data_IF_512743070942
#
_entry.id   IF_512743070942
#
_cell.length_a   1.000
_cell.length_b   1.000
_cell.length_c   1.000
_cell.angle_alpha   90.00
_cell.angle_beta   90.00
_cell.angle_gamma   90.00
#
_symmetry.space_group_name_H-M   'P 1'
#
loop_
_entity.id
_entity.type
_entity.pdbx_description
1 polymer ?
#
# COMPACT_ATOMS: atom_id res chain seq x y z
N UNK A 1 61.36 68.34 -40.97
CA UNK A 1 62.24 67.26 -41.58
C UNK A 1 61.27 65.93 -40.56
N UNK A 2 61.36 64.93 -41.72
CA UNK A 2 61.22 63.58 -41.54
C UNK A 2 60.87 63.03 -40.29
N UNK A 3 59.53 61.77 -40.06
CA UNK A 3 59.54 60.79 -40.44
C UNK A 3 58.18 60.15 -40.18
N UNK A 4 57.33 59.84 -40.95
CA UNK A 4 56.33 58.78 -40.43
C UNK A 4 57.02 57.33 -40.43
N UNK A 5 56.63 56.42 -39.79
CA UNK A 5 55.24 55.59 -39.87
C UNK A 5 55.07 54.78 -38.56
N UNK A 6 54.35 53.46 -38.24
CA UNK A 6 52.66 53.60 -38.79
C UNK A 6 52.00 53.37 -37.91
N UNK A 7 50.06 53.41 -38.44
CA UNK A 7 49.28 53.30 -37.28
C UNK A 7 48.83 51.36 -37.08
N UNK A 8 48.24 51.34 -35.98
CA UNK A 8 47.30 50.01 -35.93
C UNK A 8 46.33 50.08 -34.62
N UNK A 9 45.14 49.72 -35.61
CA UNK A 9 44.02 49.76 -34.30
C UNK A 9 43.83 49.88 -33.09
N UNK A 10 42.15 50.25 -32.88
CA UNK A 10 41.47 50.05 -31.59
C UNK A 10 41.02 49.15 -31.39
N UNK A 11 40.88 48.56 -30.30
CA UNK A 11 40.28 47.38 -30.03
C UNK A 11 39.82 47.98 -28.73
N UNK A 12 38.74 48.46 -28.66
CA UNK A 12 37.98 48.46 -26.99
C UNK A 12 37.50 46.98 -26.80
N UNK A 13 38.24 47.06 -25.25
CA UNK A 13 37.97 45.89 -24.40
C UNK A 13 37.35 46.26 -23.27
N UNK A 14 35.93 46.20 -23.28
CA UNK A 14 35.41 46.63 -22.24
C UNK A 14 35.29 45.63 -20.89
N UNK A 15 35.66 45.47 -19.61
CA UNK A 15 35.11 44.88 -18.48
C UNK A 15 34.49 43.92 -18.44
N UNK A 16 34.06 42.83 -18.48
CA UNK A 16 33.36 41.93 -17.60
C UNK A 16 33.24 41.99 -16.86
N UNK A 17 32.78 42.03 -15.86
CA UNK A 17 32.43 41.71 -14.44
C UNK A 17 31.95 40.44 -13.79
N UNK A 18 32.72 39.77 -12.90
CA UNK A 18 32.46 38.68 -12.21
C UNK A 18 31.57 38.45 -12.01
N UNK A 19 30.99 37.32 -12.58
CA UNK A 19 29.63 36.45 -12.16
C UNK A 19 29.85 36.05 -11.01
N UNK A 20 28.70 36.36 -9.71
CA UNK A 20 29.22 35.60 -8.60
C UNK A 20 28.53 34.49 -8.63
N UNK A 21 29.45 33.63 -8.66
CA UNK A 21 29.27 32.06 -8.00
C UNK A 21 28.46 31.62 -6.83
N UNK A 22 27.58 31.63 -7.10
CA UNK A 22 26.06 31.63 -5.72
C UNK A 22 26.63 29.52 -5.56
N UNK A 23 26.69 29.54 -4.65
CA UNK A 23 26.94 27.57 -4.70
C UNK A 23 25.33 27.21 -4.71
N UNK A 24 25.71 25.91 -5.62
CA UNK A 24 24.17 25.04 -5.93
C UNK A 24 24.62 24.24 -4.92
N UNK A 25 23.34 24.35 -3.98
CA UNK A 25 22.98 23.43 -3.20
C UNK A 25 22.64 22.07 -3.31
N UNK A 26 23.71 21.43 -3.55
CA UNK A 26 23.85 19.57 -4.00
C UNK A 26 22.95 19.34 -3.30
N UNK A 27 21.52 18.87 -3.27
CA UNK A 27 20.56 18.44 -2.81
C UNK A 27 20.72 16.75 -2.97
N UNK A 28 21.09 15.65 -1.96
CA UNK A 28 21.16 14.16 -2.35
C UNK A 28 19.89 14.20 -2.89
N UNK A 29 19.69 13.47 -4.03
CA UNK A 29 17.80 12.42 -4.45
C UNK A 29 17.30 11.87 -3.39
N UNK A 30 16.52 12.41 -2.78
CA UNK A 30 15.74 11.82 -2.37
C UNK A 30 14.99 10.55 -2.76
N UNK A 31 14.53 9.63 -1.65
CA UNK A 31 13.68 8.22 -1.56
C UNK A 31 12.17 8.75 -2.48
N UNK A 32 11.84 8.41 -3.47
CA UNK A 32 10.59 8.22 -3.90
C UNK A 32 9.47 7.14 -3.38
N UNK A 33 8.34 7.35 -2.47
CA UNK A 33 7.48 6.66 -2.48
C UNK A 33 5.92 6.63 -2.93
N UNK A 34 5.99 5.82 -4.34
CA UNK A 34 4.78 5.77 -5.02
C UNK A 34 3.38 4.88 -4.33
N UNK A 35 2.20 5.86 -3.64
CA UNK A 35 1.69 5.22 -3.06
C UNK A 35 0.01 5.77 -3.02
N UNK A 36 -0.71 4.99 -3.00
CA UNK A 36 -2.12 5.52 -2.35
C UNK A 36 -2.84 5.53 -1.16
N UNK A 37 -3.73 6.09 -1.07
CA UNK A 37 -4.54 6.47 0.29
C UNK A 37 -5.70 5.01 0.09
N UNK A 38 -6.01 4.63 -0.86
CA UNK A 38 -7.19 3.47 -0.24
C UNK A 38 -6.08 2.04 -0.80
N UNK A 39 -4.87 2.30 -0.85
CA UNK A 39 -4.34 1.12 -1.13
C UNK A 39 -3.70 0.36 0.20
N UNK A 40 -3.93 -0.44 0.72
CA UNK A 40 -4.01 -1.13 2.19
C UNK A 40 -2.23 -1.92 2.37
N UNK A 41 -1.53 -1.96 1.51
CA UNK A 41 0.13 -2.54 1.13
C UNK A 41 0.71 -0.81 1.35
N UNK A 42 -0.15 0.32 0.78
CA UNK A 42 0.79 1.40 0.46
C UNK A 42 0.37 2.06 2.52
N UNK A 43 -0.79 1.55 3.27
CA UNK A 43 -0.55 2.11 4.16
C UNK A 43 0.19 1.09 4.96
N UNK A 44 0.74 0.09 4.76
CA UNK A 44 1.66 -0.41 5.87
C UNK A 44 3.30 0.01 5.57
N UNK A 45 3.91 0.80 4.11
CA UNK A 45 4.50 1.30 3.56
C UNK A 45 4.86 2.56 4.52
N UNK A 46 4.10 2.93 4.99
CA UNK A 46 3.55 4.60 4.99
C UNK A 46 3.77 4.64 7.15
N UNK A 47 3.18 3.34 7.98
CA UNK A 47 2.96 3.19 8.67
C UNK A 47 4.79 3.00 8.95
N UNK A 48 5.79 1.89 8.12
CA UNK A 48 6.94 1.64 8.45
C UNK A 48 8.12 2.90 8.39
N UNK A 49 7.14 3.91 6.96
CA UNK A 49 7.96 5.24 7.64
C UNK A 49 7.71 6.33 8.87
N UNK A 50 6.70 5.98 9.21
CA UNK A 50 6.44 6.39 10.23
C UNK A 50 6.93 6.04 11.58
N UNK A 51 7.04 4.92 12.00
CA UNK A 51 7.33 4.41 13.16
C UNK A 51 8.89 3.91 12.94
N UNK A 52 9.84 4.29 11.30
CA UNK A 52 11.10 4.25 11.46
C UNK A 52 11.70 5.87 11.97
N UNK A 53 10.56 6.53 11.71
CA UNK A 53 10.78 8.31 11.84
C UNK A 53 11.50 8.97 10.77
N UNK A 54 11.17 8.31 9.39
CA UNK A 54 12.00 9.39 8.08
C UNK A 54 10.95 10.43 8.25
N UNK A 55 12.12 11.12 7.85
CA UNK A 55 11.26 13.03 7.35
C UNK A 55 10.60 12.92 6.76
N UNK A 56 10.19 14.31 6.49
CA UNK A 56 9.37 15.18 4.69
C UNK A 56 10.64 15.24 3.91
N UNK A 57 12.13 15.65 4.66
CA UNK A 57 13.11 15.72 3.65
C UNK A 57 13.78 14.58 2.98
N UNK A 58 13.51 13.32 3.49
CA UNK A 58 14.10 11.99 3.46
C UNK A 58 13.45 10.94 2.15
N UNK A 59 12.07 11.25 2.06
CA UNK A 59 11.27 10.54 0.73
C UNK A 59 10.11 11.41 0.54
N UNK A 60 10.19 11.88 -0.47
CA UNK A 60 8.95 11.82 -1.23
C UNK A 60 8.02 11.56 -1.43
N UNK A 61 6.55 11.92 -1.16
CA UNK A 61 5.41 10.87 -1.42
C UNK A 61 4.74 11.08 -2.55
N UNK A 62 4.55 10.23 -3.57
CA UNK A 62 3.85 10.35 -4.72
C UNK A 62 2.45 9.74 -5.10
N UNK A 63 1.03 10.30 -5.24
CA UNK A 63 0.03 9.82 -5.18
C UNK A 63 0.27 9.13 -6.90
N UNK A 64 -0.26 7.78 -6.50
CA UNK A 64 -1.21 6.69 -7.91
C UNK A 64 -2.43 6.88 -7.67
N UNK A 65 -3.34 7.68 -8.10
CA UNK A 65 -4.82 7.14 -8.53
C UNK A 65 -5.33 5.70 -9.12
N UNK A 66 -5.28 4.90 -7.98
CA UNK A 66 -5.43 3.92 -9.03
C UNK A 66 -7.50 4.03 -9.58
N UNK A 67 -8.25 4.48 -9.45
CA UNK A 67 -9.48 4.44 -10.23
C UNK A 67 -9.57 5.02 -11.09
N UNK A 68 -8.05 5.70 -11.29
CA UNK A 68 -7.94 6.19 -13.10
C UNK A 68 -6.68 5.44 -13.85
N UNK A 69 -6.92 4.57 -12.66
CA UNK A 69 -5.67 3.26 -13.61
C UNK A 69 -4.11 4.29 -13.79
N UNK A 70 -3.86 4.61 -13.36
CA UNK A 70 -2.15 5.72 -13.01
C UNK A 70 -1.74 4.37 -13.01
N UNK A 71 -1.83 3.39 -12.24
CA UNK A 71 -0.86 2.39 -12.33
C UNK A 71 -0.65 1.39 -13.33
N UNK A 72 -1.35 1.53 -14.40
CA UNK A 72 -1.28 0.64 -16.16
C UNK A 72 -0.49 1.93 -16.56
N UNK A 73 0.20 3.04 -15.97
CA UNK A 73 0.82 4.01 -17.54
C UNK A 73 2.08 3.16 -17.57
N UNK A 74 2.78 3.12 -18.49
CA UNK A 74 3.74 3.11 -19.51
C UNK A 74 5.30 3.47 -18.49
N UNK A 75 4.68 4.48 -17.75
CA UNK A 75 5.84 5.66 -16.98
C UNK A 75 6.01 4.73 -15.38
N UNK A 76 4.80 4.58 -15.14
CA UNK A 76 4.70 3.61 -13.71
C UNK A 76 5.26 2.32 -13.96
N UNK A 77 4.83 1.77 -15.26
CA UNK A 77 4.81 0.29 -15.17
C UNK A 77 6.46 -0.22 -15.76
N UNK A 78 7.54 1.04 -15.83
CA UNK A 78 8.95 0.61 -15.86
C UNK A 78 9.68 0.79 -14.80
N UNK A 79 8.78 1.53 -13.39
CA UNK A 79 9.10 1.42 -12.17
C UNK A 79 8.59 -0.11 -11.81
N UNK A 80 7.55 -0.16 -11.68
CA UNK A 80 6.66 -1.32 -11.16
C UNK A 80 6.31 -2.13 -12.07
N UNK A 81 6.39 -3.61 -13.03
CA UNK A 81 5.82 -3.87 -13.96
C UNK A 81 4.83 -5.10 -13.53
N UNK A 82 4.75 -5.08 -12.19
CA UNK A 82 2.99 -5.64 -11.61
C UNK A 82 1.93 -4.61 -11.85
N UNK A 83 2.06 -3.22 -11.97
CA UNK A 83 1.28 -2.32 -12.01
C UNK A 83 0.54 -2.23 -10.09
N UNK A 84 1.57 -2.39 -9.51
CA UNK A 84 0.98 -2.30 -7.63
C UNK A 84 2.02 -1.17 -7.52
N UNK A 85 1.03 -0.58 -5.93
CA UNK A 85 1.61 0.09 -4.93
C UNK A 85 1.41 -0.45 -3.60
N UNK A 86 2.63 -0.23 -2.84
CA UNK A 86 3.70 0.34 -3.26
C UNK A 86 4.59 0.28 -4.03
N UNK A 87 5.39 1.33 -4.46
CA UNK A 87 6.71 1.28 -4.84
C UNK A 87 7.81 2.17 -4.90
N UNK A 88 8.90 1.76 -3.76
CA UNK A 88 9.95 2.56 -3.22
C UNK A 88 10.91 2.83 -4.49
N UNK A 89 11.55 4.25 -5.44
CA UNK A 89 12.30 4.45 -5.98
C UNK A 89 13.29 4.84 -4.88
N UNK A 90 14.78 4.37 -4.93
CA UNK A 90 15.74 4.75 -3.51
C UNK A 90 17.33 4.96 -4.78
N UNK A 91 17.62 6.09 -4.21
CA UNK A 91 18.75 6.19 -5.08
C UNK A 91 19.97 4.80 -4.45
N UNK A 92 21.08 5.18 -5.73
CA UNK A 92 22.00 3.87 -5.28
C UNK A 92 23.06 4.79 -4.37
N UNK A 93 23.64 4.42 -3.41
CA UNK A 93 24.46 5.00 -2.33
C UNK A 93 25.70 4.98 -3.35
N UNK A 94 26.29 4.25 -4.33
CA UNK A 94 27.54 4.65 -5.13
C UNK A 94 27.27 5.41 -5.99
N UNK A 95 26.21 6.45 -6.47
CA UNK A 95 26.14 7.11 -7.21
C UNK A 95 25.35 8.00 -7.02
N UNK A 96 25.72 8.85 -5.45
CA UNK A 96 25.08 10.12 -5.06
C UNK A 96 25.96 11.11 -4.89
N UNK A 97 27.14 10.97 -5.66
CA UNK A 97 28.29 11.95 -5.72
C UNK A 97 27.96 12.77 -7.10
N UNK A 98 28.16 14.02 -6.94
CA UNK A 98 27.85 15.07 -7.91
C UNK A 98 28.40 14.44 -9.42
N UNK A 99 29.30 14.33 -9.26
CA UNK A 99 30.16 13.67 -10.66
C UNK A 99 29.62 12.66 -11.29
N UNK A 100 28.66 12.14 -10.72
CA UNK A 100 27.60 10.43 -11.07
C UNK A 100 26.49 10.98 -11.35
N UNK A 101 25.84 10.46 -12.81
CA UNK A 101 24.95 9.98 -13.13
C UNK A 101 23.56 9.04 -11.74
N UNK A 102 22.84 9.92 -11.34
CA UNK A 102 22.60 8.64 -10.06
C UNK A 102 21.36 7.92 -10.44
N UNK A 103 21.77 6.82 -10.00
CA UNK A 103 20.85 5.40 -10.54
C UNK A 103 20.01 5.28 -9.33
N UNK A 104 18.79 3.95 -9.86
CA UNK A 104 18.00 4.06 -8.56
C UNK A 104 17.28 2.47 -8.68
N UNK A 105 17.09 2.30 -7.79
CA UNK A 105 16.29 0.88 -7.39
C UNK A 105 15.12 0.94 -7.36
N UNK A 106 14.38 0.42 -7.90
CA UNK A 106 12.55 0.49 -7.17
C UNK A 106 12.59 -1.17 -7.00
N UNK A 107 11.95 -0.86 -6.05
CA UNK A 107 11.66 -1.68 -4.37
C UNK A 107 9.98 -2.23 -5.01
N UNK A 108 9.41 -3.21 -5.25
CA UNK A 108 8.12 -2.70 -5.54
C UNK A 108 7.30 -4.05 -4.89
N UNK A 109 7.85 -4.92 -4.12
CA UNK A 109 7.27 -5.54 -2.87
C UNK A 109 7.46 -5.24 -1.43
N UNK A 110 6.12 -5.21 -1.03
CA UNK A 110 5.99 -4.76 0.53
C UNK A 110 6.50 -5.30 1.44
N UNK A 111 7.04 -6.38 1.46
CA UNK A 111 7.68 -7.53 2.98
C UNK A 111 9.01 -7.06 2.38
N UNK A 112 9.76 -6.83 1.02
CA UNK A 112 11.01 -6.46 0.87
C UNK A 112 11.17 -4.65 0.87
N UNK A 113 10.23 -4.09 0.80
CA UNK A 113 9.99 -2.85 1.33
C UNK A 113 10.16 -2.66 2.48
N UNK A 114 9.20 -2.77 3.24
CA UNK A 114 9.22 -2.50 4.32
C UNK A 114 10.73 -2.73 5.21
N UNK A 115 11.46 -4.42 4.89
CA UNK A 115 12.44 -4.98 5.27
C UNK A 115 13.90 -3.67 5.17
N UNK A 116 13.61 -3.23 4.16
CA UNK A 116 14.47 -2.26 3.79
C UNK A 116 14.61 -1.01 4.37
N UNK A 117 13.45 -0.54 4.41
CA UNK A 117 13.13 0.70 5.27
C UNK A 117 13.56 0.28 6.77
N UNK A 118 13.72 -0.92 7.31
CA UNK A 118 13.83 -1.12 8.73
C UNK A 118 15.42 -1.20 9.10
N UNK A 119 15.76 -1.79 7.53
CA UNK A 119 17.47 -1.74 7.94
C UNK A 119 18.04 -0.66 7.57
N UNK A 120 17.42 0.09 6.53
CA UNK A 120 18.35 1.06 6.07
C UNK A 120 18.23 2.75 7.04
N UNK A 121 17.43 2.40 8.05
CA UNK A 121 17.38 3.41 9.17
C UNK A 121 17.48 2.42 10.47
N UNK A 122 18.68 2.67 11.48
CA UNK A 122 18.92 2.19 12.72
C UNK A 122 19.52 3.65 12.97
N UNK A 123 18.72 3.66 14.95
CA UNK A 123 19.59 4.35 15.73
C UNK A 123 20.88 4.49 15.89
N UNK A 124 21.95 3.80 14.92
CA UNK A 124 23.31 4.14 14.89
C UNK A 124 23.60 4.42 13.13
N UNK A 125 22.40 4.75 12.79
CA UNK A 125 22.71 5.30 11.32
C UNK A 125 23.40 6.00 11.25
N UNK A 126 24.53 6.70 10.16
CA UNK A 126 24.65 7.50 9.49
C UNK A 126 24.32 8.06 8.28
N UNK A 127 23.41 7.28 7.89
CA UNK A 127 23.23 7.82 6.05
C UNK A 127 22.41 9.06 6.05
N UNK A 128 23.19 10.10 6.16
CA UNK A 128 22.77 11.82 5.71
C UNK A 128 20.72 11.66 6.55
N UNK A 129 20.69 11.04 7.51
CA UNK A 129 19.12 11.86 8.22
C UNK A 129 19.11 12.91 8.74
N UNK A 130 17.90 13.45 8.10
CA UNK A 130 17.77 14.77 8.51
C UNK A 130 16.86 14.53 9.71
N UNK A 131 15.95 13.68 10.02
CA UNK A 131 15.41 13.54 11.21
C UNK A 131 15.97 13.23 12.20
N UNK A 132 15.53 13.89 13.72
CA UNK A 132 16.03 13.33 14.54
C UNK A 132 15.24 12.47 15.38
N UNK A 133 14.08 11.89 14.59
CA UNK A 133 13.11 10.65 15.02
C UNK A 133 13.57 9.64 15.91
N UNK A 134 13.04 9.20 16.60
CA UNK A 134 13.58 7.50 17.05
C UNK A 134 13.48 6.40 15.54
N UNK A 135 14.58 5.74 15.68
CA UNK A 135 14.13 4.60 15.04
C UNK A 135 14.53 3.28 15.21
N UNK A 136 13.44 3.14 16.12
CA UNK A 136 13.56 1.23 16.95
C UNK A 136 13.86 0.32 15.78
N UNK A 137 14.41 -0.83 16.06
CA UNK A 137 14.80 -2.05 15.28
C UNK A 137 12.98 -2.63 15.24
N UNK A 138 12.54 -3.10 14.31
CA UNK A 138 11.26 -3.44 14.11
C UNK A 138 11.69 -4.55 14.02
N UNK A 139 12.77 -5.27 13.26
CA UNK A 139 13.15 -6.68 12.81
C UNK A 139 13.28 -7.67 14.31
N UNK A 140 12.74 -8.85 14.44
CA UNK A 140 12.85 -9.55 15.97
C UNK A 140 14.35 -9.76 16.15
N UNK A 141 14.52 -9.67 17.57
CA UNK A 141 15.94 -10.06 17.62
C UNK A 141 16.79 -11.61 17.75
N UNK A 142 15.17 -12.53 17.72
CA UNK A 142 15.39 -13.99 18.37
C UNK A 142 15.10 -14.68 16.40
N UNK A 143 15.98 -15.87 16.31
CA UNK A 143 15.28 -16.58 15.34
C UNK A 143 14.09 -16.98 15.29
N UNK A 144 13.15 -17.72 16.43
CA UNK A 144 11.93 -17.87 17.08
C UNK A 144 11.20 -16.47 16.81
N UNK A 145 11.19 -15.84 16.98
CA UNK A 145 10.63 -14.38 16.48
C UNK A 145 10.59 -13.90 15.16
N UNK A 146 11.80 -14.07 14.56
CA UNK A 146 12.14 -13.77 13.24
C UNK A 146 11.39 -14.84 12.30
N UNK A 147 11.09 -16.48 12.97
CA UNK A 147 10.29 -17.44 11.91
C UNK A 147 8.53 -17.04 12.37
N UNK A 148 7.75 -16.51 13.60
CA UNK A 148 6.65 -16.39 13.55
C UNK A 148 6.26 -15.44 12.99
N UNK A 149 7.22 -14.20 12.89
CA UNK A 149 6.97 -13.04 12.56
C UNK A 149 6.74 -13.04 10.55
N UNK A 150 7.66 -13.95 9.98
CA UNK A 150 7.72 -14.37 8.80
C UNK A 150 6.43 -15.27 8.58
N UNK A 151 6.08 -16.15 9.38
CA UNK A 151 4.71 -16.57 9.54
C UNK A 151 3.57 -16.48 9.62
N UNK A 152 3.27 -14.87 10.40
CA UNK A 152 2.01 -14.01 9.92
C UNK A 152 2.26 -13.00 8.66
N UNK A 153 3.29 -12.29 8.42
CA UNK A 153 3.28 -12.11 7.24
C UNK A 153 2.81 -12.44 5.47
N UNK A 154 3.24 -13.80 6.13
CA UNK A 154 3.24 -14.61 4.98
C UNK A 154 1.61 -15.30 4.78
N UNK A 155 1.08 -15.64 6.21
CA UNK A 155 -0.79 -15.99 6.05
C UNK A 155 -1.37 -14.49 5.77
N UNK A 156 -0.54 -13.31 5.87
CA UNK A 156 -1.35 -11.86 5.43
C UNK A 156 -1.35 -11.84 3.77
N UNK A 157 -0.42 -12.55 3.10
CA UNK A 157 -0.53 -12.02 1.81
C UNK A 157 0.01 -13.08 1.07
N UNK A 158 -1.15 -13.89 1.14
CA UNK A 158 -1.65 -15.21 0.48
C UNK A 158 -2.94 -15.07 -0.14
N UNK A 159 -3.38 -15.23 -1.18
CA UNK A 159 -4.43 -14.83 -2.00
C UNK A 159 -5.80 -15.06 -1.16
N UNK A 160 -5.71 -15.96 -0.42
CA UNK A 160 -7.16 -16.14 0.31
C UNK A 160 -7.17 -14.84 1.18
N UNK A 161 -6.42 -14.43 1.55
CA UNK A 161 -5.97 -13.57 2.29
C UNK A 161 -6.50 -12.19 2.13
N UNK A 162 -6.09 -12.06 0.67
CA UNK A 162 -6.41 -10.76 0.10
C UNK A 162 -7.38 -9.76 0.53
N UNK A 163 -6.84 -8.67 1.14
CA UNK A 163 -8.35 -7.81 1.20
C UNK A 163 -8.54 -6.74 0.19
N UNK A 164 -7.67 -7.02 -0.89
CA UNK A 164 -8.12 -6.14 -2.08
C UNK A 164 -9.45 -7.05 -2.84
N UNK A 165 -9.19 -8.50 -2.60
CA UNK A 165 -10.01 -9.12 -3.14
C UNK A 165 -11.47 -8.89 -2.85
N UNK A 166 -11.43 -9.10 -1.33
CA UNK A 166 -12.87 -8.93 0.09
C UNK A 166 -13.20 -7.23 -0.23
N UNK A 167 -12.54 -6.47 -0.78
CA UNK A 167 -12.95 -5.10 -1.06
C UNK A 167 -14.34 -5.02 -2.36
N UNK A 168 -13.49 -5.95 -3.13
CA UNK A 168 -14.01 -5.89 -4.95
C UNK A 168 -15.67 -6.61 -5.06
N UNK A 169 -15.41 -7.60 -4.11
CA UNK A 169 -16.84 -8.86 -3.31
C UNK A 169 -17.34 -8.57 -2.38
N UNK A 170 -17.13 -7.39 -1.46
CA UNK A 170 -18.07 -7.47 -0.56
C UNK A 170 -19.12 -7.32 -0.28
N UNK A 171 -20.09 -7.98 -0.78
CA UNK A 171 -21.63 -8.50 -1.09
C UNK A 171 -21.91 -9.74 -0.37
N UNK A 172 -23.37 -9.92 0.34
CA UNK A 172 -24.00 -11.33 1.09
C UNK A 172 -25.04 -11.33 0.38
N UNK A 173 -25.50 -10.53 -0.06
CA UNK A 173 -27.01 -10.79 -0.84
C UNK A 173 -27.38 -9.90 -1.77
N UNK A 174 -28.82 -9.16 -1.83
CA UNK A 174 -28.32 -8.60 -3.54
C UNK A 174 -29.00 -7.04 -2.39
N UNK A 175 -29.13 -6.93 -1.33
CA UNK A 175 -29.14 -5.75 -0.54
C UNK A 175 -27.60 -5.10 -0.26
N UNK A 176 -26.74 -5.62 0.26
CA UNK A 176 -25.39 -5.54 -0.11
C UNK A 176 -24.68 -5.36 -1.64
N UNK A 177 -25.07 -6.64 -2.54
CA UNK A 177 -24.38 -6.17 -3.69
C UNK A 177 -24.60 -5.01 -4.67
N UNK A 178 -25.85 -4.40 -4.50
CA UNK A 178 -26.24 -3.10 -4.61
C UNK A 178 -25.36 -1.77 -4.09
N UNK A 179 -25.27 -1.73 -2.55
CA UNK A 179 -24.39 -0.80 -2.47
C UNK A 179 -23.08 -1.14 -2.47
N UNK A 180 -22.35 -2.14 -2.73
CA UNK A 180 -21.09 -2.55 -3.00
C UNK A 180 -20.97 -1.79 -4.88
N UNK A 181 -22.17 -1.70 -5.28
CA UNK A 181 -21.71 -1.53 -6.74
C UNK A 181 -22.06 0.11 -6.47
N UNK A 182 -22.49 1.03 -5.80
CA UNK A 182 -22.38 2.02 -5.66
C UNK A 182 -20.80 2.53 -5.35
N UNK A 183 -20.53 2.11 -4.71
CA UNK A 183 -18.91 2.32 -3.92
C UNK A 183 -17.91 1.76 -4.79
N UNK A 184 -18.29 0.24 -5.57
CA UNK A 184 -17.03 0.21 -6.65
C UNK A 184 -16.85 0.26 -7.97
N UNK A 185 -18.10 0.71 -8.44
CA UNK A 185 -18.00 0.91 -10.10
C UNK A 185 -17.69 2.54 -10.61
N UNK A 186 -17.58 3.31 -9.60
CA UNK A 186 -16.41 4.40 -10.33
C UNK A 186 -15.45 3.79 -10.54
N UNK A 187 -14.63 3.36 -9.72
CA UNK A 187 -12.79 2.79 -9.50
C UNK A 187 -12.91 1.59 -10.54
N UNK A 188 -14.11 0.48 -10.74
CA UNK A 188 -13.56 0.17 -11.79
C UNK A 188 -13.97 0.14 -13.38
N UNK A 189 -14.83 1.21 -13.37
CA UNK A 189 -14.95 1.91 -14.88
C UNK A 189 -13.92 2.67 -15.28
N UNK A 190 -13.40 3.31 -14.66
CA UNK A 190 -11.91 4.59 -14.37
C UNK A 190 -11.03 3.55 -14.86
N UNK A 191 -10.69 2.12 -14.06
CA UNK A 191 -10.02 1.07 -14.78
C UNK A 191 -9.94 0.42 -15.80
N UNK A 192 -11.47 0.16 -16.26
CA UNK A 192 -11.84 -0.01 -17.70
C UNK A 192 -11.47 0.68 -18.73
N UNK A 193 -11.65 1.73 -18.24
CA UNK A 193 -11.54 3.13 -19.48
C UNK A 193 -9.81 3.57 -19.92
N UNK A 194 -8.84 3.36 -18.74
CA UNK A 194 -8.28 3.41 -19.06
C UNK A 194 -7.35 2.44 -19.21
N UNK A 195 -7.58 1.25 -18.94
CA UNK A 195 -6.87 0.54 -19.36
C UNK A 195 -7.38 0.01 -21.74
N UNK A 196 -8.73 0.22 -21.91
CA UNK A 196 -9.34 -0.06 -22.71
C UNK A 196 -8.49 0.82 -24.04
N UNK A 197 -8.13 2.29 -23.29
CA UNK A 197 -7.17 3.35 -23.69
C UNK A 197 -5.67 3.18 -24.21
N UNK A 198 -5.18 2.07 -23.11
CA UNK A 198 -3.98 1.70 -23.52
C UNK A 198 -3.53 1.01 -24.57
N UNK A 199 -4.85 -0.19 -24.01
CA UNK A 199 -4.63 -1.14 -25.64
C UNK A 199 -4.43 -0.61 -26.82
N UNK A 200 -5.74 0.22 -27.19
CA UNK A 200 -6.31 0.94 -28.27
C UNK A 200 -5.01 1.55 -28.64
N UNK A 201 -4.36 2.32 -28.02
CA UNK A 201 -3.17 3.23 -28.51
C UNK A 201 -2.04 2.40 -28.70
N UNK A 202 -1.95 1.25 -28.27
CA UNK A 202 -0.91 0.32 -28.42
C UNK A 202 -1.12 -0.45 -29.49
N UNK A 203 -2.58 -1.17 -29.68
CA UNK A 203 -2.83 -1.72 -30.64
C UNK A 203 -2.78 -0.98 -32.46
N UNK A 204 -2.83 0.48 -32.44
CA UNK A 204 -2.74 1.52 -33.14
C UNK A 204 -1.34 2.27 -33.29
N UNK A 205 -0.22 1.37 -32.58
CA UNK A 205 0.83 1.59 -32.73
C UNK A 205 1.27 2.97 -32.38
N UNK A 206 0.03 3.92 -31.32
CA UNK A 206 0.56 5.09 -31.16
C UNK A 206 1.45 4.81 -29.77
N UNK A 207 1.33 4.16 -29.06
CA UNK A 207 2.64 3.37 -27.68
C UNK A 207 3.21 2.47 -28.05
N UNK A 208 4.01 2.60 -27.96
CA UNK A 208 4.78 1.42 -28.07
C UNK A 208 5.47 0.85 -26.58
N UNK A 209 4.92 -0.17 -26.39
CA UNK A 209 5.63 -1.25 -25.42
C UNK A 209 5.31 -2.63 -25.65
N UNK A 210 6.27 -3.31 -24.94
CA UNK A 210 6.62 -4.91 -24.96
C UNK A 210 5.20 -5.90 -24.65
N UNK A 211 5.45 -6.89 -25.49
CA UNK A 211 3.88 -7.78 -25.46
C UNK A 211 3.74 -8.27 -24.02
N UNK A 212 4.49 -8.40 -23.33
CA UNK A 212 4.40 -8.62 -22.00
C UNK A 212 3.54 -7.38 -21.16
N UNK A 213 3.99 -5.83 -21.31
CA UNK A 213 2.93 -5.18 -21.12
C UNK A 213 1.21 -5.11 -21.42
N UNK A 214 1.30 -5.43 -22.93
CA UNK A 214 -0.25 -5.77 -23.54
C UNK A 214 -0.43 -6.54 -22.81
N UNK A 215 0.10 -7.87 -22.42
CA UNK A 215 -1.12 -9.19 -22.00
C UNK A 215 -1.19 -8.52 -20.30
N UNK A 216 -0.23 -7.94 -19.77
CA UNK A 216 -0.45 -7.27 -18.52
C UNK A 216 -1.92 -6.48 -18.54
N UNK A 217 -1.79 -5.71 -19.70
CA UNK A 217 -3.18 -4.93 -19.51
C UNK A 217 -4.72 -5.59 -19.90
N UNK A 218 -4.61 -6.61 -20.77
CA UNK A 218 -5.90 -7.21 -21.16
C UNK A 218 -5.93 -8.55 -20.30
N UNK A 219 -4.96 -9.23 -19.43
CA UNK A 219 -5.38 -9.93 -17.97
C UNK A 219 -6.37 -9.30 -17.14
N UNK A 220 -5.55 -7.67 -16.67
CA UNK A 220 -6.41 -6.95 -16.12
C UNK A 220 -7.17 -6.01 -16.35
N UNK A 221 -7.64 -5.92 -17.59
CA UNK A 221 -9.02 -5.70 -18.40
C UNK A 221 -10.00 -6.70 -18.31
N UNK A 222 -9.65 -7.80 -18.50
CA UNK A 222 -10.38 -9.04 -18.42
C UNK A 222 -11.13 -9.52 -17.18
N UNK A 223 -10.06 -9.32 -15.82
CA UNK A 223 -10.51 -9.40 -14.71
C UNK A 223 -11.62 -8.50 -13.92
N UNK A 224 -11.02 -6.66 -14.60
CA UNK A 224 -11.69 -5.88 -14.43
C UNK A 224 -13.44 -5.61 -15.10
N UNK A 225 -13.73 -6.65 -16.12
CA UNK A 225 -14.66 -6.97 -17.39
C UNK A 225 -15.78 -7.83 -16.48
N UNK A 226 -14.85 -8.92 -15.73
CA UNK A 226 -16.04 -9.72 -15.09
C UNK A 226 -16.65 -9.01 -13.44
N UNK A 227 -16.56 -8.25 -13.22
CA UNK A 227 -16.54 -7.72 -11.57
C UNK A 227 -17.85 -6.49 -12.54
N UNK A 228 -17.49 -5.64 -13.20
CA UNK A 228 -18.43 -5.19 -13.66
C UNK A 228 -19.63 -5.91 -14.68
N UNK A 229 -19.49 -6.91 -14.74
CA UNK A 229 -20.86 -7.70 -15.97
C UNK A 229 -21.80 -7.99 -14.67
N UNK A 230 -21.60 -8.15 -13.49
CA UNK A 230 -22.10 -8.63 -12.10
C UNK A 230 -22.81 -6.98 -11.77
N UNK A 231 -21.69 -6.13 -11.81
CA UNK A 231 -22.09 -5.01 -10.62
C UNK A 231 -22.96 -3.82 -11.54
N UNK A 232 -22.99 -3.68 -12.76
CA UNK A 232 -23.60 -3.05 -13.47
C UNK A 232 -25.07 -3.36 -13.87
N UNK A 233 -25.28 -4.64 -13.42
CA UNK A 233 -26.59 -5.17 -13.06
C UNK A 233 -27.32 -5.47 -11.58
N UNK A 234 -26.37 -4.90 -10.42
CA UNK A 234 -26.78 -5.05 -9.12
C UNK A 234 -28.01 -4.78 -8.97
N UNK A 235 -28.44 -3.43 -9.64
CA UNK A 235 -29.87 -3.05 -8.98
C UNK A 235 -31.19 -3.33 -10.00
N UNK A 236 -30.59 -4.24 -10.74
CA UNK A 236 -32.15 -5.04 -11.71
C UNK A 236 -32.36 -6.11 -10.56
N UNK A 237 -33.78 -6.67 -10.34
CA UNK A 237 -34.51 -7.30 -9.84
C UNK A 237 -34.51 -8.52 -10.59
N UNK A 238 -34.24 -9.62 -9.70
CA UNK A 238 -33.89 -11.25 -10.47
C UNK A 238 -34.68 -11.57 -11.87
N UNK A 239 -35.98 -11.03 -12.00
CA UNK A 239 -37.00 -10.83 -13.12
C UNK A 239 -36.38 -10.51 -14.16
N UNK A 240 -35.67 -9.69 -14.16
CA UNK A 240 -35.23 -8.90 -15.45
C UNK A 240 -34.00 -9.20 -16.21
N UNK A 241 -33.25 -10.00 -15.76
CA UNK A 241 -32.22 -10.82 -15.72
C UNK A 241 -31.68 -11.86 -16.68
N UNK A 242 -31.10 -11.91 -17.55
CA UNK A 242 -30.71 -13.40 -18.33
C UNK A 242 -30.76 -14.29 -17.49
N UNK A 243 -30.94 -15.68 -18.08
CA UNK A 243 -30.22 -17.00 -17.55
C UNK A 243 -28.84 -16.99 -16.94
N UNK A 244 -27.46 -16.16 -18.01
CA UNK A 244 -26.34 -15.90 -17.89
C UNK A 244 -26.10 -14.89 -16.58
N UNK A 245 -26.84 -14.00 -16.92
CA UNK A 245 -26.47 -13.18 -15.44
C UNK A 245 -26.95 -13.51 -14.22
N UNK A 246 -28.19 -14.19 -14.58
CA UNK A 246 -28.23 -14.60 -13.47
C UNK A 246 -27.29 -15.61 -12.53
N UNK A 247 -26.95 -16.68 -13.61
CA UNK A 247 -25.60 -17.42 -12.91
C UNK A 247 -24.48 -16.83 -12.66
N UNK A 248 -24.28 -15.86 -13.11
CA UNK A 248 -23.18 -14.84 -12.84
C UNK A 248 -23.44 -14.30 -11.59
N UNK A 249 -24.49 -13.97 -11.21
CA UNK A 249 -24.91 -13.28 -9.73
C UNK A 249 -24.93 -14.04 -8.45
N UNK A 250 -25.03 -15.29 -9.25
CA UNK A 250 -25.26 -16.40 -8.25
C UNK A 250 -23.81 -16.83 -8.04
N UNK A 251 -23.09 -17.21 -8.83
CA UNK A 251 -21.19 -17.33 -8.46
C UNK A 251 -20.91 -16.18 -7.95
N UNK A 252 -20.42 -15.06 -8.73
CA UNK A 252 -20.76 -13.99 -7.13
C UNK A 252 -20.72 -13.83 -6.09
N UNK A 253 -22.08 -14.04 -5.82
CA UNK A 253 -22.45 -14.52 -4.33
C UNK A 253 -21.84 -15.06 -3.04
N UNK A 254 -21.80 -16.92 -4.09
CA UNK A 254 -21.22 -17.66 -3.77
C UNK A 254 -19.75 -17.52 -3.58
N UNK A 255 -19.02 -16.78 -4.61
CA UNK A 255 -17.59 -16.56 -4.31
C UNK A 255 -17.26 -15.59 -2.97
N UNK A 256 -18.09 -14.33 -2.86
CA UNK A 256 -17.78 -13.09 -2.14
C UNK A 256 -18.48 -14.31 -0.63
N UNK A 257 -19.07 -15.13 -0.64
CA UNK A 257 -19.89 -15.82 0.82
C UNK A 257 -18.41 -16.80 1.25
N UNK A 258 -17.68 -17.43 0.07
CA UNK A 258 -16.75 -17.97 0.52
C UNK A 258 -15.48 -17.43 0.88
N UNK A 259 -15.02 -16.62 0.04
CA UNK A 259 -14.15 -15.13 0.74
C UNK A 259 -14.29 -14.85 1.87
N UNK A 260 -15.18 -14.57 2.67
CA UNK A 260 -15.31 -14.37 4.12
C UNK A 260 -15.68 -15.50 4.96
N UNK A 261 -16.62 -16.30 4.72
CA UNK A 261 -16.67 -17.37 5.67
C UNK A 261 -15.83 -18.82 5.21
N UNK A 262 -14.80 -18.78 4.71
CA UNK A 262 -14.05 -19.60 5.09
C UNK A 262 -12.58 -19.18 4.92
N UNK A 263 -12.46 -18.15 3.66
CA UNK A 263 -10.84 -17.96 3.58
C UNK A 263 -10.41 -16.79 4.33
N UNK A 264 -11.02 -15.94 4.47
CA UNK A 264 -10.61 -14.95 6.08
C UNK A 264 -11.06 -15.53 6.80
N UNK A 265 -12.41 -16.24 7.25
CA UNK A 265 -12.03 -16.97 8.32
C UNK A 265 -10.97 -18.25 8.88
N UNK A 266 -10.06 -18.92 7.90
CA UNK A 266 -9.20 -19.70 8.04
C UNK A 266 -7.79 -18.32 8.21
N UNK A 267 -7.75 -17.29 7.80
CA UNK A 267 -6.63 -16.42 7.90
C UNK A 267 -6.71 -15.48 9.20
N UNK A 268 -7.71 -15.28 10.04
CA UNK A 268 -7.95 -14.89 11.09
C UNK A 268 -7.90 -15.99 11.89
N UNK A 269 -8.08 -17.42 11.68
CA UNK A 269 -8.16 -18.42 12.78
C UNK A 269 -6.51 -18.73 12.96
N UNK A 270 -5.62 -18.53 11.53
CA UNK A 270 -4.40 -19.23 11.93
C UNK A 270 -3.55 -17.85 12.39
N UNK A 271 -4.11 -16.48 12.65
CA UNK A 271 -3.24 -15.10 12.97
C UNK A 271 -3.45 -15.12 14.88
N UNK A 272 -4.48 -15.48 14.77
CA UNK A 272 -4.75 -15.61 16.46
C UNK A 272 -4.28 -16.71 17.15
N UNK A 273 -3.60 -17.86 15.82
CA UNK A 273 -2.77 -19.06 16.95
C UNK A 273 -1.42 -18.37 17.18
N UNK A 274 -0.98 -17.63 15.78
CA UNK A 274 0.53 -17.32 16.21
C UNK A 274 0.55 -15.86 16.95
N UNK A 275 -0.28 -14.80 17.30
CA UNK A 275 -0.16 -13.89 18.14
C UNK A 275 -0.17 -14.21 19.48
N UNK A 276 0.70 -13.51 19.81
CA UNK A 276 1.08 -14.10 21.59
C UNK A 276 0.69 -12.32 22.06
N UNK A 277 0.34 -11.30 21.88
CA UNK A 277 -0.17 -10.12 22.34
C UNK A 277 0.65 -9.36 22.84
N UNK A 278 0.04 -8.07 23.33
CA UNK A 278 -0.46 -7.62 22.82
C UNK A 278 -0.60 -7.01 21.21
N UNK A 279 1.35 -6.89 20.99
CA UNK A 279 1.54 -7.08 19.52
C UNK A 279 1.79 -8.15 18.84
N UNK A 280 1.94 -8.68 17.94
CA UNK A 280 1.97 -9.79 17.56
C UNK A 280 3.50 -10.58 18.08
N UNK A 281 4.60 -10.20 18.25
CA UNK A 281 5.40 -11.01 19.54
C UNK A 281 5.17 -10.97 20.98
N UNK A 282 4.92 -10.18 21.28
CA UNK A 282 4.51 -9.71 22.82
C UNK A 282 4.50 -8.17 22.59
N UNK A 283 5.27 -7.62 23.68
CA UNK A 283 4.82 -6.27 23.90
C UNK A 283 5.56 -5.36 22.98
N UNK A 284 6.92 -5.86 22.12
CA UNK A 284 7.42 -4.97 21.24
C UNK A 284 6.45 -4.72 20.19
N UNK A 285 6.81 -3.82 19.38
CA UNK A 285 6.33 -3.78 17.92
C UNK A 285 7.34 -4.07 16.96
N UNK A 286 6.79 -4.69 15.88
CA UNK A 286 7.97 -5.75 15.08
C UNK A 286 7.26 -5.06 13.52
N UNK A 287 7.78 -5.78 12.35
CA UNK A 287 7.31 -5.52 11.16
C UNK A 287 6.14 -6.67 10.95
N UNK A 288 6.43 -7.08 11.64
CA UNK A 288 4.80 -7.95 11.26
C UNK A 288 3.73 -7.36 11.97
N UNK A 289 3.59 -6.39 12.36
CA UNK A 289 2.48 -5.50 13.37
C UNK A 289 2.24 -4.18 12.26
N UNK A 290 2.99 -4.26 11.73
CA UNK A 290 2.92 -2.78 10.64
C UNK A 290 1.94 -3.72 9.50
N UNK A 291 2.23 -5.01 9.05
CA UNK A 291 1.42 -5.51 8.35
C UNK A 291 -0.16 -6.18 8.76
N UNK A 292 0.33 -6.40 9.43
CA UNK A 292 -1.22 -7.16 10.47
C UNK A 292 -1.77 -5.40 11.08
N UNK A 293 -1.46 -4.35 11.23
CA UNK A 293 -2.38 -3.22 11.18
C UNK A 293 -2.59 -2.97 9.86
N UNK A 294 -2.27 -2.71 8.58
CA UNK A 294 -2.98 -2.82 7.43
C UNK A 294 -3.78 -3.51 7.09
N UNK A 295 -3.56 -4.21 6.73
CA UNK A 295 -4.79 -5.74 6.94
C UNK A 295 -5.95 -5.67 7.62
N UNK A 296 -5.78 -5.49 8.85
CA UNK A 296 -6.59 -6.16 9.59
C UNK A 296 -8.14 -4.51 9.88
N UNK A 297 -6.79 -3.29 9.28
CA UNK A 297 -7.69 -1.67 9.44
C UNK A 297 -8.72 -2.11 8.13
N UNK A 298 -8.10 -2.61 7.32
CA UNK A 298 -8.74 -2.97 6.09
C UNK A 298 -10.43 -3.66 6.23
N UNK A 299 -10.04 -5.27 6.44
CA UNK A 299 -10.84 -5.73 6.96
C UNK A 299 -12.40 -5.93 8.15
N UNK A 300 -11.64 -4.83 9.24
CA UNK A 300 -12.59 -4.04 9.93
C UNK A 300 -13.49 -3.32 9.55
N UNK A 301 -13.13 -2.74 8.37
CA UNK A 301 -13.65 -1.27 7.46
C UNK A 301 -15.00 -2.15 6.87
N UNK A 302 -14.15 -3.10 5.87
CA UNK A 302 -15.01 -3.86 5.45
C UNK A 302 -16.23 -4.31 5.98
N UNK A 303 -16.06 -4.94 7.26
CA UNK A 303 -16.87 -5.62 8.07
C UNK A 303 -17.88 -4.43 8.98
N UNK A 304 -17.58 -3.15 8.62
CA UNK A 304 -18.50 -2.05 9.44
C UNK A 304 -17.86 -1.95 10.74
N UNK A 305 -16.48 -1.73 10.84
CA UNK A 305 -15.88 -1.27 12.05
C UNK A 305 -15.65 -0.14 11.46
N UNK A 306 -15.10 0.66 12.90
CA UNK A 306 -14.20 2.37 12.53
C UNK A 306 -13.38 2.14 13.08
N UNK A 307 -12.56 3.41 12.92
CA UNK A 307 -11.55 4.06 14.02
C UNK A 307 -11.59 4.26 15.48
N UNK A 308 -12.67 4.47 15.44
CA UNK A 308 -12.99 4.82 17.01
C UNK A 308 -13.41 3.94 18.16
N UNK A 309 -13.82 2.55 17.36
CA UNK A 309 -14.25 1.13 17.66
C UNK A 309 -12.98 0.55 18.44
N UNK A 310 -13.37 0.04 19.76
CA UNK A 310 -12.33 -0.46 20.70
C UNK A 310 -11.88 -1.95 20.10
N UNK A 311 -11.34 -2.45 20.11
CA UNK A 311 -10.68 -4.00 19.91
C UNK A 311 -11.91 -5.04 20.06
N UNK A 312 -12.15 -4.88 21.43
CA UNK A 312 -13.84 -5.71 21.29
C UNK A 312 -14.53 -6.00 20.24
N UNK A 313 -15.14 -4.29 20.05
CA UNK A 313 -16.29 -3.81 19.41
C UNK A 313 -15.72 -4.48 18.22
N UNK A 314 -14.80 -3.76 17.25
CA UNK A 314 -14.30 -4.30 16.12
C UNK A 314 -13.77 -5.67 15.56
N UNK A 315 -13.73 -6.61 16.52
CA UNK A 315 -13.72 -7.55 16.18
C UNK A 315 -15.22 -8.51 16.28
N UNK A 316 -16.20 -8.17 17.76
CA UNK A 316 -17.20 -8.12 17.30
C UNK A 316 -18.15 -8.14 15.91
N UNK A 317 -17.73 -7.10 15.60
CA UNK A 317 -18.47 -6.88 13.99
C UNK A 317 -18.00 -7.49 13.22
N UNK A 318 -16.83 -7.70 13.39
CA UNK A 318 -15.93 -9.30 12.56
C UNK A 318 -16.04 -10.47 12.51
N UNK A 319 -16.59 -10.76 13.82
CA UNK A 319 -17.03 -12.32 13.56
C UNK A 319 -18.57 -12.52 13.52
N UNK A 320 -19.50 -11.38 13.48
CA UNK A 320 -20.89 -11.24 13.24
C UNK A 320 -20.79 -10.96 11.16
N UNK A 321 -19.74 -10.39 11.18
CA UNK A 321 -20.05 -10.10 9.34
C UNK A 321 -19.39 -11.80 8.70
N UNK A 322 -18.79 -12.09 9.66
CA UNK A 322 -18.16 -13.83 8.62
C UNK A 322 -19.54 -14.83 9.30
N UNK A 323 -20.19 -14.62 10.53
CA UNK A 323 -21.47 -15.37 10.83
C UNK A 323 -21.17 -16.94 11.21
N UNK A 324 -22.26 -17.33 10.97
CA UNK A 324 -21.84 -18.91 11.03
C UNK A 324 -21.59 -19.24 12.64
N UNK A 325 -21.91 -18.53 13.83
CA UNK A 325 -21.16 -18.98 14.62
C UNK A 325 -19.75 -18.64 15.24
N UNK A 326 -19.14 -18.06 14.13
CA UNK A 326 -17.80 -18.08 14.14
C UNK A 326 -17.12 -17.24 15.16
N UNK A 327 -16.27 -17.46 16.30
CA UNK A 327 -15.83 -16.25 17.10
C UNK A 327 -14.59 -17.28 17.45
N UNK A 328 -13.35 -15.74 18.29
CA UNK A 328 -11.98 -16.22 18.38
C UNK A 328 -11.92 -16.35 19.67
N UNK A 329 -10.79 -16.97 19.82
CA UNK A 329 -10.63 -17.55 21.42
C UNK A 329 -10.64 -16.21 21.93
N UNK A 330 -11.20 -16.14 23.32
CA UNK A 330 -10.88 -15.01 24.30
C UNK A 330 -10.23 -14.91 25.31
N UNK A 331 -8.89 -15.69 24.94
CA UNK A 331 -8.38 -16.21 26.09
C UNK A 331 -6.53 -15.28 26.25
N UNK A 332 -6.88 -13.78 25.75
CA UNK A 332 -6.14 -13.36 26.16
C UNK A 332 -6.12 -11.89 27.19
N UNK A 333 -5.37 -12.31 28.13
CA UNK A 333 -6.00 -11.05 29.74
C UNK A 333 -5.05 -10.00 29.36
N UNK A 334 -5.36 -8.63 29.79
CA UNK A 334 -4.33 -7.60 29.58
C UNK A 334 -4.22 -7.30 30.80
N UNK A 335 -4.00 -7.50 31.72
CA UNK A 335 -4.03 -6.96 33.25
C UNK A 335 -3.70 -8.29 33.90
N UNK A 336 -2.45 -8.29 35.14
CA UNK A 336 -2.48 -9.25 36.26
C UNK A 336 -3.77 -9.02 37.22
N UNK A 337 -4.21 -7.94 37.26
CA UNK A 337 -5.46 -7.53 38.37
C UNK A 337 -6.96 -7.92 37.92
N UNK A 338 -7.21 -8.72 36.53
CA UNK A 338 -8.56 -9.17 35.85
C UNK A 338 -9.54 -7.83 35.91
N UNK A 339 -8.90 -6.83 35.98
CA UNK A 339 -10.06 -5.26 35.45
C UNK A 339 -10.41 -5.19 34.17
N UNK A 340 -9.57 -5.77 33.51
CA UNK A 340 -10.35 -6.07 31.81
C UNK A 340 -10.71 -7.59 31.82
N UNK A 341 -12.07 -7.28 31.19
CA UNK A 341 -12.60 -8.45 30.65
C UNK A 341 -12.05 -9.02 29.62
N UNK A 342 -11.66 -10.36 29.40
CA UNK A 342 -10.95 -11.28 28.54
C UNK A 342 -11.54 -11.40 27.08
N UNK A 343 -10.96 -10.52 26.21
CA UNK A 343 -10.78 -10.38 24.51
C UNK A 343 -9.85 -11.37 23.99
N UNK A 344 -9.82 -11.48 22.96
CA UNK A 344 -8.88 -12.01 21.35
C UNK A 344 -7.85 -11.11 21.61
N UNK A 345 -7.14 -12.09 20.94
CA UNK A 345 -5.46 -11.62 20.71
C UNK A 345 -5.59 -10.41 19.43
N UNK A 346 -6.18 -10.15 18.85
CA UNK A 346 -6.89 -9.72 17.92
C UNK A 346 -7.23 -8.25 18.22
N UNK A 347 -8.24 -8.36 18.99
CA UNK A 347 -8.76 -7.12 19.74
C UNK A 347 -7.90 -6.52 20.64
N UNK A 348 -6.91 -7.13 21.55
CA UNK A 348 -5.65 -6.31 22.13
C UNK A 348 -4.76 -6.00 20.88
N UNK A 349 -4.07 -6.58 19.72
CA UNK A 349 -3.74 -6.17 19.07
C UNK A 349 -4.34 -4.44 18.23
N UNK A 350 -5.41 -4.45 18.10
CA UNK A 350 -5.92 -3.27 18.02
C UNK A 350 -6.23 -2.29 18.55
N UNK A 351 -6.44 -2.56 20.03
CA UNK A 351 -6.32 -1.59 21.49
C UNK A 351 -4.91 -1.22 21.38
N UNK A 352 -4.00 -1.99 21.16
CA UNK A 352 -2.70 -1.62 21.68
C UNK A 352 -2.33 -0.48 20.19
N UNK A 353 -2.12 -1.24 19.09
CA UNK A 353 -2.18 -0.25 17.79
C UNK A 353 -2.23 1.04 17.56
N UNK A 354 -3.59 0.85 17.56
CA UNK A 354 -4.70 2.41 17.31
C UNK A 354 -3.89 3.85 18.41
N UNK A 355 -3.68 3.20 19.40
CA UNK A 355 -2.63 4.33 20.53
C UNK A 355 -1.26 4.73 19.87
N UNK A 356 -0.76 4.00 18.85
CA UNK A 356 0.30 4.62 18.27
C UNK A 356 0.36 5.71 17.00
N UNK A 357 1.54 6.46 17.29
CA UNK A 357 1.68 8.11 16.29
C UNK A 357 1.89 7.98 15.02
N UNK A 358 2.39 6.78 14.80
CA UNK A 358 1.73 6.03 13.17
C UNK A 358 0.65 5.77 12.52
N UNK A 359 -0.58 5.09 13.34
CA UNK A 359 -1.65 4.94 13.17
C UNK A 359 -2.75 6.03 13.35
N UNK A 360 -2.61 6.67 14.85
CA UNK A 360 -3.05 7.94 14.32
C UNK A 360 -2.86 9.19 13.05
N UNK A 361 -1.71 9.35 12.45
CA UNK A 361 -1.40 10.02 11.73
C UNK A 361 -1.66 9.52 10.31
N UNK A 362 -1.34 7.90 9.72
CA UNK A 362 -1.79 7.49 8.62
C UNK A 362 -3.57 6.96 8.65
N UNK A 363 -4.10 6.73 9.74
CA UNK A 363 -5.46 6.92 9.99
C UNK A 363 -6.38 7.98 10.56
N UNK A 364 -5.78 8.91 10.24
CA UNK A 364 -6.63 9.77 11.14
C UNK A 364 -7.94 10.70 10.31
N UNK A 365 -7.84 10.42 8.88
CA UNK A 365 -9.10 10.13 8.36
C UNK A 365 -10.21 8.70 7.29
N UNK A 366 -9.82 8.40 8.85
CA UNK A 366 -10.61 7.10 9.04
C UNK A 366 -9.86 5.72 8.41
N UNK A 367 -10.65 4.49 8.47
CA UNK A 367 -10.23 3.41 8.19
C UNK A 367 -10.07 3.39 6.53
N UNK A 368 -9.73 3.76 5.55
CA UNK A 368 -10.13 4.01 4.15
C UNK A 368 -11.10 4.37 3.47
#
# INVERSE_FOLDING_TARGET
MSSLPPQRFSDNTTTFSAEQNTPKMTSIPKAVLYYSPVSIWSAVALLALEEKGYGDDEVDLKLVDLGKGENFDPTFLRLNPKATVPTLVVPLQKTLSEDVESRYKAITDTKTLVDFLDKSRSAMSRTHTTSSAPAPSLTPATIAATTTAKTIIDILHTEEANPVNLFFINARDESSLQSLAKEVLPTLKGKQEALQQFITEADKDTLHVSLKVKNLWKEKKNATDTLLEVLLDAGKPEGELSTEAKAKRTDFLRVANDAWGVNCKAALTALSKEIVGPFTLGDQLSVSDLHLAGWLATVVKLAGGAVTDNGNTVISKLEEYIGNGFGLPKDFESTKDGSRPPQSKLAAFWDAVRERPSWKKVYREGLF
#
